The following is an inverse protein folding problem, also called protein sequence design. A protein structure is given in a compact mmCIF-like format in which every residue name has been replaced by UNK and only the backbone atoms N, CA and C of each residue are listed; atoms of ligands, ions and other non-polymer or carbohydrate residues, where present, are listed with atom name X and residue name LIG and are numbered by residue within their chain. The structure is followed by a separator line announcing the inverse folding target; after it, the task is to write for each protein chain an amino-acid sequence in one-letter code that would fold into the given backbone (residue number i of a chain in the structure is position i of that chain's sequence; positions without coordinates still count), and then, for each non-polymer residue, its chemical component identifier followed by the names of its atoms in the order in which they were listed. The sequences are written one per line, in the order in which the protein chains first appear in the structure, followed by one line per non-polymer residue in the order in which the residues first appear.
data_IF_778457713792
#
_entry.id   IF_778457713792
#
_cell.length_a   1.000
_cell.length_b   1.000
_cell.length_c   1.000
_cell.angle_alpha   90.00
_cell.angle_beta   90.00
_cell.angle_gamma   90.00
#
_symmetry.space_group_name_H-M   'P 1'
#
loop_
_entity.id
_entity.type
_entity.pdbx_description
1 polymer ?
#
# COMPACT_ATOMS: atom_id res chain seq x y z
N UNK A 1 -7.28 -5.51 14.38
CA UNK A 1 -5.88 -6.34 14.54
C UNK A 1 -4.65 -5.70 14.85
N UNK A 2 -3.76 -6.12 15.71
CA UNK A 2 -2.34 -5.42 16.25
C UNK A 2 -1.21 -5.98 15.68
N UNK A 3 -0.64 -5.77 14.82
CA UNK A 3 1.19 -6.01 14.71
C UNK A 3 2.10 -5.34 15.43
N UNK A 4 2.79 -6.59 16.04
CA UNK A 4 4.23 -6.02 16.28
C UNK A 4 5.08 -6.50 15.56
N UNK A 5 6.27 -5.66 15.35
CA UNK A 5 7.33 -6.20 14.77
C UNK A 5 8.20 -6.21 15.84
N UNK A 6 9.56 -7.04 15.78
CA UNK A 6 10.57 -7.11 16.85
C UNK A 6 11.58 -6.43 16.34
N UNK A 7 12.05 -6.53 15.24
CA UNK A 7 12.92 -4.92 14.75
C UNK A 7 12.33 -4.41 13.22
N UNK A 8 12.85 -3.38 12.76
CA UNK A 8 13.19 -3.01 11.56
C UNK A 8 13.95 -2.00 10.63
N UNK A 9 13.93 -1.51 10.07
CA UNK A 9 15.33 -1.18 9.49
C UNK A 9 15.91 0.05 10.31
N UNK A 10 14.87 1.13 10.37
CA UNK A 10 15.04 2.03 11.47
C UNK A 10 15.45 1.89 13.08
N UNK A 11 14.52 0.76 13.91
CA UNK A 11 14.80 0.77 15.10
C UNK A 11 15.47 -1.08 15.10
N UNK A 12 16.33 -1.31 14.69
CA UNK A 12 17.02 -2.65 15.01
C UNK A 12 16.82 -3.49 16.24
N UNK A 13 17.13 -2.69 17.34
CA UNK A 13 16.83 -2.52 18.88
C UNK A 13 15.67 -2.80 19.59
N UNK A 14 14.49 -2.86 18.80
CA UNK A 14 13.04 -2.76 19.30
C UNK A 14 12.43 -1.74 19.31
N UNK A 15 11.50 -1.28 21.07
CA UNK A 15 10.91 -0.37 20.92
C UNK A 15 9.81 0.06 19.69
N UNK A 16 9.38 -0.56 18.65
CA UNK A 16 8.41 -0.20 17.56
C UNK A 16 7.20 -0.39 18.40
N UNK A 17 6.68 0.71 18.16
CA UNK A 17 5.04 1.02 18.53
C UNK A 17 4.24 -0.19 17.54
N UNK A 18 2.58 -0.69 18.46
CA UNK A 18 2.53 -1.79 17.50
C UNK A 18 1.39 -0.73 16.50
N UNK A 19 1.65 -1.39 15.60
CA UNK A 19 0.61 -1.51 13.73
C UNK A 19 -0.82 -1.46 14.47
N UNK A 20 -1.39 -0.68 14.55
CA UNK A 20 -3.39 -0.91 14.62
C UNK A 20 -3.95 -1.30 13.52
N UNK A 21 -4.29 -2.05 13.38
CA UNK A 21 -5.09 -2.55 11.59
C UNK A 21 -6.54 -2.05 12.14
N UNK A 22 -7.49 -1.27 11.51
CA UNK A 22 -8.80 -1.34 11.53
C UNK A 22 -9.45 -2.18 10.24
N UNK A 23 -10.39 -2.75 10.53
CA UNK A 23 -11.17 -3.35 9.52
C UNK A 23 -12.16 -2.52 8.86
N UNK A 24 -11.81 -2.30 7.26
CA UNK A 24 -12.34 -1.13 6.49
C UNK A 24 -14.10 -1.21 5.58
N UNK A 25 -14.71 -0.39 5.95
CA UNK A 25 -16.01 -0.57 5.39
C UNK A 25 -15.71 -1.67 4.06
N UNK A 26 -17.04 -1.83 4.07
CA UNK A 26 -17.36 -3.00 2.97
C UNK A 26 -17.15 -2.54 1.28
N UNK A 27 -17.11 -1.40 0.98
CA UNK A 27 -16.97 -0.77 0.51
C UNK A 27 -15.30 -0.47 -0.50
N UNK A 28 -14.69 -0.49 0.38
CA UNK A 28 -13.50 -0.99 0.45
C UNK A 28 -12.87 -2.25 0.91
N UNK A 29 -13.16 -3.11 1.27
CA UNK A 29 -13.01 -4.55 1.52
C UNK A 29 -11.96 -5.23 0.64
N UNK A 30 -11.71 -4.63 -0.61
CA UNK A 30 -10.78 -5.14 -1.75
C UNK A 30 -9.09 -4.55 -0.99
N UNK A 31 -8.88 -3.11 -0.25
CA UNK A 31 -8.16 -2.69 0.40
C UNK A 31 -7.40 -2.74 1.91
N UNK A 32 -8.57 -4.18 2.58
CA UNK A 32 -9.10 -3.78 3.95
C UNK A 32 -7.47 -5.23 4.61
N UNK A 33 -6.63 -4.74 5.20
CA UNK A 33 -5.47 -5.35 5.54
C UNK A 33 -6.09 -6.40 6.63
N UNK A 34 -7.30 -6.37 7.14
CA UNK A 34 -7.44 -7.40 8.53
C UNK A 34 -8.47 -8.48 7.54
N UNK A 35 -9.04 -8.18 6.82
CA UNK A 35 -9.69 -9.16 5.83
C UNK A 35 -8.54 -10.13 5.03
N UNK A 36 -7.94 -9.29 4.67
CA UNK A 36 -6.94 -10.13 3.45
C UNK A 36 -5.95 -10.60 4.50
N UNK A 37 -5.61 -10.86 5.70
CA UNK A 37 -4.79 -10.99 6.64
C UNK A 37 -5.34 -12.15 7.35
N UNK A 38 -7.05 -12.10 7.60
CA UNK A 38 -7.77 -12.99 8.12
C UNK A 38 -7.88 -13.87 6.91
N UNK A 39 -8.28 -14.17 5.93
CA UNK A 39 -8.43 -14.80 4.48
C UNK A 39 -7.34 -15.70 4.19
N UNK A 40 -6.07 -14.74 4.61
CA UNK A 40 -4.49 -15.68 4.22
C UNK A 40 -4.52 -16.86 5.26
N UNK A 41 -4.62 -16.48 6.55
CA UNK A 41 -4.62 -17.55 7.37
C UNK A 41 -5.59 -18.56 7.53
N UNK A 42 -7.02 -18.12 7.00
CA UNK A 42 -7.71 -19.64 6.80
C UNK A 42 -7.46 -20.22 6.01
N UNK A 43 -7.03 -19.87 4.96
CA UNK A 43 -6.52 -20.34 3.55
C UNK A 43 -5.11 -21.39 3.43
N UNK A 44 -3.74 -21.14 4.46
CA UNK A 44 -2.82 -21.29 4.60
C UNK A 44 -2.77 -22.54 5.66
N UNK A 45 -3.81 -22.15 6.83
CA UNK A 45 -4.17 -23.03 7.86
C UNK A 45 -2.78 -23.21 8.50
N UNK A 46 -2.03 -21.95 8.51
CA UNK A 46 -0.74 -21.32 9.67
C UNK A 46 -1.19 -21.22 10.95
N UNK A 47 -0.91 -21.52 11.88
CA UNK A 47 -1.29 -21.34 13.40
C UNK A 47 -0.13 -21.14 14.41
N UNK A 48 1.43 -21.22 13.25
CA UNK A 48 2.62 -20.60 14.45
C UNK A 48 3.51 -20.51 13.34
N UNK A 49 4.49 -19.95 14.02
CA UNK A 49 6.14 -19.60 13.01
C UNK A 49 5.32 -18.16 12.17
N UNK A 50 6.40 -18.76 10.60
CA UNK A 50 6.41 -17.65 9.67
C UNK A 50 5.00 -17.08 8.96
N UNK A 51 4.07 -15.95 9.26
CA UNK A 51 3.05 -16.45 8.56
C UNK A 51 2.95 -15.80 6.62
N UNK A 52 4.31 -15.72 6.50
CA UNK A 52 4.58 -15.64 5.05
C UNK A 52 5.53 -16.83 4.69
N UNK A 53 5.36 -17.81 4.69
CA UNK A 53 6.21 -19.01 4.13
C UNK A 53 6.70 -18.77 2.97
N UNK A 54 7.89 -19.24 2.64
CA UNK A 54 8.24 -19.80 1.04
C UNK A 54 7.24 -20.28 0.25
N UNK A 55 6.46 -20.28 -0.83
CA UNK A 55 5.47 -20.67 -1.52
C UNK A 55 6.25 -22.28 -2.14
N UNK A 56 5.51 -23.05 -2.09
CA UNK A 56 6.29 -24.59 -2.88
C UNK A 56 5.35 -24.49 -4.27
N UNK A 57 5.30 -26.01 -5.04
CA UNK A 57 4.53 -26.14 -5.71
C UNK A 57 2.90 -26.23 -5.58
N UNK A 58 2.21 -25.68 -7.05
CA UNK A 58 0.80 -25.41 -6.51
C UNK A 58 0.26 -24.72 -5.99
N UNK A 59 1.08 -23.56 -5.81
CA UNK A 59 0.53 -22.45 -5.17
C UNK A 59 0.10 -22.57 -3.37
N UNK A 60 0.55 -23.83 -3.04
CA UNK A 60 1.11 -23.38 -1.47
C UNK A 60 1.82 -23.34 -0.56
N UNK A 61 1.84 -22.99 0.21
CA UNK A 61 2.75 -22.44 1.72
C UNK A 61 3.33 -23.08 1.85
N UNK A 62 4.87 -23.79 1.99
CA UNK A 62 5.79 -24.92 2.56
C UNK A 62 5.22 -25.39 4.06
N UNK A 63 5.20 -26.39 3.93
CA UNK A 63 5.37 -27.08 5.32
C UNK A 63 6.36 -27.03 6.23
N UNK A 64 7.51 -26.51 5.95
CA UNK A 64 8.61 -26.05 6.05
C UNK A 64 8.47 -24.28 7.07
N UNK A 65 8.27 -23.93 8.23
CA UNK A 65 8.90 -22.95 9.09
C UNK A 65 9.73 -22.31 8.19
N UNK A 66 9.89 -21.78 6.90
CA UNK A 66 11.00 -20.80 6.28
C UNK A 66 10.13 -19.69 5.48
N UNK A 67 10.69 -18.65 6.09
CA UNK A 67 10.13 -17.11 5.51
C UNK A 67 10.55 -17.31 3.66
N UNK A 68 9.35 -16.44 3.33
CA UNK A 68 9.46 -16.00 1.87
C UNK A 68 10.06 -15.26 1.92
N UNK A 69 11.21 -15.12 0.76
CA UNK A 69 12.21 -13.96 0.33
C UNK A 69 11.50 -12.88 -0.57
N UNK A 70 12.25 -11.77 -0.45
CA UNK A 70 11.74 -10.46 -1.25
C UNK A 70 12.12 -11.39 -2.65
N UNK A 71 13.29 -11.82 -3.16
CA UNK A 71 13.02 -12.44 -4.46
C UNK A 71 11.89 -13.21 -5.26
N UNK A 72 11.29 -14.27 -4.22
CA UNK A 72 10.50 -15.26 -4.34
C UNK A 72 9.08 -14.12 -4.28
N UNK A 73 8.78 -13.41 -3.22
CA UNK A 73 7.90 -12.35 -3.73
C UNK A 73 7.43 -11.64 -4.31
N UNK A 74 8.55 -11.10 -5.06
CA UNK A 74 8.91 -10.13 -6.22
C UNK A 74 8.50 -11.13 -7.87
N UNK A 75 8.86 -12.38 -7.83
CA UNK A 75 8.70 -13.13 -8.74
C UNK A 75 6.92 -13.46 -8.94
N UNK A 76 6.43 -14.01 -7.82
CA UNK A 76 5.22 -13.68 -7.93
C UNK A 76 4.17 -13.06 -7.85
N UNK A 77 4.69 -11.77 -7.34
CA UNK A 77 4.01 -10.60 -7.67
C UNK A 77 3.53 -10.26 -9.22
N UNK A 78 5.00 -10.21 -9.99
CA UNK A 78 4.88 -10.46 -11.43
C UNK A 78 3.85 -11.61 -12.21
N UNK A 79 4.02 -12.27 -11.26
CA UNK A 79 3.02 -13.55 -12.31
C UNK A 79 1.95 -13.51 -11.92
N UNK A 80 1.07 -12.65 -10.59
CA UNK A 80 0.35 -12.67 -10.60
C UNK A 80 -0.52 -11.05 -11.27
N UNK A 81 0.48 -10.26 -11.71
CA UNK A 81 0.18 -9.09 -12.80
C UNK A 81 -0.08 -9.70 -13.98
N UNK A 82 0.70 -10.57 -14.32
CA UNK A 82 0.84 -11.24 -16.03
C UNK A 82 -0.22 -11.90 -15.99
N UNK A 83 -1.20 -12.41 -15.11
CA UNK A 83 -2.42 -13.14 -14.71
C UNK A 83 -3.66 -12.80 -15.34
N UNK A 84 -3.63 -11.24 -14.91
CA UNK A 84 -4.28 -10.08 -14.76
C UNK A 84 -4.42 -8.98 -16.19
N UNK A 85 -3.62 -9.08 -16.84
CA UNK A 85 -2.93 -8.49 -18.17
C UNK A 85 -2.28 -7.72 -17.70
N UNK A 86 -1.55 -7.31 -16.62
CA UNK A 86 -0.88 -5.90 -16.61
C UNK A 86 0.43 -6.25 -16.46
N UNK A 87 1.29 -5.32 -17.13
CA UNK A 87 2.62 -5.01 -17.60
C UNK A 87 3.52 -4.85 -16.13
N UNK A 88 3.91 -5.97 -15.76
CA UNK A 88 5.15 -5.91 -14.51
C UNK A 88 6.68 -5.37 -14.68
N UNK A 89 6.94 -5.14 -15.96
CA UNK A 89 7.89 -3.91 -15.71
C UNK A 89 8.21 -2.94 -15.15
N UNK A 90 7.44 -2.32 -14.58
CA UNK A 90 7.19 -1.16 -14.01
C UNK A 90 7.21 -1.43 -12.23
N UNK A 91 6.69 -2.65 -12.03
CA UNK A 91 6.58 -2.74 -10.49
C UNK A 91 7.89 -3.48 -9.77
N UNK A 92 7.51 -3.03 -8.64
CA UNK A 92 8.62 -3.82 -7.87
C UNK A 92 8.21 -3.74 -6.13
N UNK A 93 9.33 -4.17 -5.43
CA UNK A 93 8.55 -3.47 -3.85
C UNK A 93 8.70 -2.47 -3.12
N UNK A 94 9.43 -1.36 -4.15
CA UNK A 94 8.97 0.00 -3.68
C UNK A 94 7.31 0.38 -4.20
N UNK A 95 6.63 -0.17 -5.34
CA UNK A 95 5.70 0.55 -5.52
C UNK A 95 4.31 -0.17 -4.34
N UNK A 96 4.49 -0.65 -3.72
CA UNK A 96 3.92 -0.63 -2.45
C UNK A 96 3.89 0.80 -1.86
N UNK A 97 5.24 1.51 -1.56
CA UNK A 97 5.57 2.54 -0.87
C UNK A 97 4.63 3.90 -1.61
N UNK A 98 4.89 3.67 -3.07
CA UNK A 98 4.30 4.99 -3.80
C UNK A 98 3.12 4.93 -3.74
N UNK A 99 2.30 3.84 -4.28
CA UNK A 99 0.94 3.33 -4.51
C UNK A 99 0.10 3.87 -2.91
N UNK A 100 0.73 3.44 -1.66
CA UNK A 100 0.16 4.15 -0.70
C UNK A 100 0.42 5.26 -0.05
N UNK A 101 1.37 6.33 -0.95
CA UNK A 101 1.89 7.39 -0.70
C UNK A 101 0.79 8.51 -1.86
N UNK A 102 0.67 7.79 -3.10
CA UNK A 102 -0.76 8.24 -4.00
C UNK A 102 -1.83 8.25 -3.32
N UNK A 103 -2.18 6.79 -3.02
CA UNK A 103 -4.12 6.82 -2.20
C UNK A 103 -3.54 7.44 -1.29
N UNK A 104 -2.96 7.78 0.17
CA UNK A 104 -3.33 9.00 1.03
C UNK A 104 -3.63 10.31 0.65
N UNK A 105 -2.39 10.60 -0.42
CA UNK A 105 -2.47 11.81 -0.64
C UNK A 105 -3.58 12.06 -1.57
N UNK A 106 -3.86 11.45 -2.69
CA UNK A 106 -4.96 11.88 -3.66
C UNK A 106 -6.51 11.29 -3.15
N UNK A 107 -6.66 10.11 -2.75
CA UNK A 107 -7.94 9.78 -2.03
C UNK A 107 -8.48 10.12 -0.93
N UNK A 108 -7.38 10.05 0.16
CA UNK A 108 -8.05 10.03 2.02
C UNK A 108 -6.91 11.54 2.08
N UNK A 109 -6.62 12.38 0.87
CA UNK A 109 -6.55 13.94 0.95
C UNK A 109 -5.27 14.13 2.65
N UNK A 110 -4.71 13.27 2.74
CA UNK A 110 -3.61 13.67 4.07
C UNK A 110 -3.39 14.41 3.88
N UNK A 111 -2.21 15.62 4.68
CA UNK A 111 -1.55 16.83 4.86
C UNK A 111 -0.54 15.53 4.33
N UNK A 112 1.09 16.04 3.97
CA UNK A 112 2.31 15.49 3.70
C UNK A 112 3.05 14.76 4.86
N UNK A 113 2.94 15.80 6.04
CA UNK A 113 4.02 15.40 7.03
C UNK A 113 3.04 14.49 7.84
N UNK A 114 1.41 14.31 7.42
CA UNK A 114 1.15 13.25 8.12
C UNK A 114 1.19 12.12 7.52
N UNK A 115 1.34 11.75 5.91
CA UNK A 115 1.82 10.88 5.35
C UNK A 115 3.46 10.25 5.60
N UNK A 116 4.45 11.27 5.62
CA UNK A 116 5.49 11.04 6.53
C UNK A 116 6.21 10.42 7.65
N UNK A 117 4.82 10.61 8.63
CA UNK A 117 4.93 10.67 9.99
C UNK A 117 4.36 9.21 10.00
N UNK A 118 3.63 8.63 9.05
CA UNK A 118 2.84 7.09 9.14
C UNK A 118 3.79 6.76 8.12
N UNK A 119 4.36 6.64 6.96
CA UNK A 119 5.30 6.23 6.31
C UNK A 119 6.78 5.92 6.97
N UNK A 120 6.89 6.68 7.78
CA UNK A 120 8.52 6.38 8.87
C UNK A 120 9.20 6.84 7.74
N UNK A 121 8.89 8.29 7.16
CA UNK A 121 9.97 8.92 5.78
C UNK A 121 10.06 10.54 7.66
N UNK A 122 11.10 11.24 6.38
CA UNK A 122 11.35 12.32 6.79
C UNK A 122 10.32 13.63 6.89
N UNK A 123 10.25 14.31 7.55
CA UNK A 123 9.08 15.31 8.06
C UNK A 123 10.00 16.53 7.73
N UNK A 124 11.66 16.73 7.60
CA UNK A 124 12.05 17.76 7.18
C UNK A 124 12.02 17.93 5.50
N UNK A 125 11.93 19.37 5.08
CA UNK A 125 11.53 19.67 4.07
C UNK A 125 12.50 19.56 3.06
N UNK A 126 13.43 19.62 3.29
CA UNK A 126 15.01 19.40 2.06
C UNK A 126 14.88 17.66 1.84
N UNK A 127 14.00 17.05 2.27
CA UNK A 127 13.24 15.75 2.19
C UNK A 127 13.28 15.13 0.93
N UNK A 128 13.81 14.66 -0.52
CA UNK A 128 13.12 14.36 -1.81
C UNK A 128 12.10 12.73 -1.70
N UNK A 129 12.52 12.37 -0.74
CA UNK A 129 11.80 11.30 -0.44
C UNK A 129 10.65 11.18 -1.22
N UNK A 130 9.81 11.73 -0.41
CA UNK A 130 8.11 12.14 -0.56
C UNK A 130 7.91 12.47 -1.58
N UNK A 131 8.66 13.20 -2.80
CA UNK A 131 8.64 13.68 -3.61
C UNK A 131 8.55 12.63 -4.97
N UNK A 132 9.28 12.09 -4.73
CA UNK A 132 9.59 10.45 -5.50
C UNK A 132 8.63 9.68 -5.16
N UNK A 133 7.81 9.59 -4.07
CA UNK A 133 6.67 8.49 -3.83
C UNK A 133 5.42 9.14 -4.25
N UNK A 134 5.33 10.60 -4.47
CA UNK A 134 4.22 10.82 -5.02
C UNK A 134 4.48 11.45 -6.80
N UNK A 135 5.40 11.22 -6.75
CA UNK A 135 5.67 11.46 -8.70
C UNK A 135 6.25 10.26 -9.08
N UNK A 136 5.73 10.00 -10.03
CA UNK A 136 6.09 8.85 -10.85
C UNK A 136 5.95 8.74 -12.16
N UNK A 137 7.36 9.01 -13.46
CA UNK A 137 7.27 8.71 -14.75
C UNK A 137 6.07 8.31 -15.28
N UNK A 138 5.55 7.16 -14.41
CA UNK A 138 4.67 6.36 -15.14
C UNK A 138 3.10 6.68 -14.67
N UNK A 139 3.14 7.92 -13.96
CA UNK A 139 1.59 8.28 -13.12
C UNK A 139 1.01 9.00 -14.68
N UNK A 140 -0.33 8.70 -15.28
CA UNK A 140 -1.25 8.91 -15.83
C UNK A 140 -1.05 10.36 -15.37
N UNK A 141 -1.68 11.34 -15.97
CA UNK A 141 -2.64 12.62 -15.54
C UNK A 141 -4.11 12.26 -15.82
N UNK A 142 -4.65 12.63 -14.01
CA UNK A 142 -6.31 11.98 -13.61
C UNK A 142 -7.40 12.94 -14.14
N UNK A 143 -6.82 14.57 -14.95
CA UNK A 143 -7.24 15.01 -15.42
C UNK A 143 -6.39 16.58 -16.69
N UNK A 144 -7.62 16.63 -17.69
CA UNK A 144 -6.62 17.73 -18.41
C UNK A 144 -6.61 18.62 -17.67
N UNK A 145 -5.49 19.65 -18.67
CA UNK A 145 -4.97 20.83 -18.15
C UNK A 145 -5.45 21.54 -18.50
N UNK A 146 -6.34 21.77 -18.88
CA UNK A 146 -7.23 23.38 -19.03
C UNK A 146 -8.38 23.08 -18.28
N UNK A 147 -8.44 21.87 -17.76
CA UNK A 147 -9.45 21.58 -16.74
C UNK A 147 -9.29 22.30 -15.21
N UNK A 148 -7.92 22.63 -14.98
CA UNK A 148 -7.29 22.42 -13.29
C UNK A 148 -7.91 24.01 -12.89
N UNK A 149 -8.45 25.13 -13.22
CA UNK A 149 -9.11 26.21 -13.02
C UNK A 149 -10.23 26.67 -14.09
N UNK A 150 -10.86 25.31 -14.34
CA UNK A 150 -12.01 26.16 -15.03
C UNK A 150 -13.20 25.79 -13.68
N UNK A 151 -13.78 26.70 -14.04
CA UNK A 151 -14.94 27.38 -12.49
C UNK A 151 -16.16 26.36 -13.31
N UNK A 152 -16.33 26.37 -14.56
CA UNK A 152 -17.54 25.04 -15.15
C UNK A 152 -17.23 23.68 -14.85
N UNK A 153 -16.46 23.33 -14.51
CA UNK A 153 -16.20 21.60 -13.97
C UNK A 153 -17.22 21.48 -13.09
N UNK A 154 -17.85 20.29 -13.49
CA UNK A 154 -18.86 19.68 -12.40
C UNK A 154 -18.08 19.19 -11.14
N UNK A 155 -18.57 19.66 -9.60
CA UNK A 155 -17.97 19.01 -8.71
C UNK A 155 -17.97 17.87 -8.34
N UNK A 156 -16.20 17.24 -8.53
CA UNK A 156 -16.30 15.29 -8.06
C UNK A 156 -17.39 15.09 -6.81
N UNK A 157 -18.21 14.03 -6.76
CA UNK A 157 -18.58 13.25 -5.88
C UNK A 157 -17.96 13.62 -4.84
N UNK A 158 -18.69 14.05 -3.71
CA UNK A 158 -17.80 14.12 -2.10
C UNK A 158 -17.25 12.62 -2.05
N UNK A 159 -15.43 12.45 -1.94
CA UNK A 159 -15.36 11.53 -1.18
C UNK A 159 -15.98 10.79 -0.03
N UNK A 160 -16.56 9.54 -0.12
CA UNK A 160 -17.17 9.10 0.93
C UNK A 160 -16.15 8.82 2.55
N UNK A 161 -15.01 8.91 1.94
CA UNK A 161 -13.90 8.43 3.48
C UNK A 161 -13.61 10.15 4.07
N UNK A 162 -13.43 11.41 3.74
CA UNK A 162 -12.79 12.48 3.80
C UNK A 162 -14.19 13.36 3.76
N UNK A 163 -14.88 13.22 3.49
CA UNK A 163 -15.95 14.15 2.95
C UNK A 163 -15.85 15.55 2.22
N UNK A 164 -14.79 15.73 1.86
CA UNK A 164 -14.27 16.69 0.96
C UNK A 164 -14.60 16.36 -0.77
N UNK A 165 -14.67 16.96 -1.39
CA UNK A 165 -15.00 17.23 -2.90
C UNK A 165 -14.16 18.08 -3.41
N UNK A 166 -13.50 17.85 -4.72
CA UNK A 166 -12.49 18.63 -5.60
C UNK A 166 -12.05 17.86 -6.94
N UNK A 167 -12.60 18.11 -8.17
CA UNK A 167 -11.55 19.02 -8.83
C UNK A 167 -12.41 20.58 -9.20
N UNK A 168 -13.24 20.76 -8.44
CA UNK A 168 -14.45 22.26 -8.83
C UNK A 168 -15.80 22.68 -8.32
N UNK A 169 -14.91 21.86 -7.12
CA UNK A 169 -16.28 22.50 -5.67
C UNK A 169 -15.29 23.79 -4.90
#
# INVERSE_FOLDING_TARGET
MILTLPFRKTHQFGEIKPFVLYALPEEEAYLCPVRAMADWISASGITSGYLFRRMASGDRPSANDSPMTSEQFLEIFRLNMCDVGIDPAPYGTHSFRRGGCQYLAAFRRWMLRRICEWGGWSTEFSSMTIVKYLISWNDDPTESRDNFFNPNQAPTVLCPHCGRSCPCA
#
